data_IF_242422515623
#
_entry.id   IF_242422515623
#
_cell.length_a   1.000
_cell.length_b   1.000
_cell.length_c   1.000
_cell.angle_alpha   90.00
_cell.angle_beta   90.00
_cell.angle_gamma   90.00
#
_symmetry.space_group_name_H-M   'P 1'
#
loop_
_entity.id
_entity.type
_entity.pdbx_description
1 polymer ?
#
# COMPACT_ATOMS: atom_id res chain seq x y z
N UNK A 1 -59.59 28.01 -17.06
CA UNK A 1 -59.70 26.55 -16.60
C UNK A 1 -58.54 25.88 -17.18
N UNK A 2 -57.23 26.02 -17.67
CA UNK A 2 -56.52 25.32 -18.91
C UNK A 2 -55.22 25.06 -18.45
N UNK A 3 -54.51 26.21 -17.56
CA UNK A 3 -52.87 25.81 -17.42
C UNK A 3 -52.57 25.03 -16.49
N UNK A 4 -53.17 25.24 -15.26
CA UNK A 4 -52.48 24.63 -13.93
C UNK A 4 -52.43 23.08 -14.09
N UNK A 5 -53.74 22.58 -14.46
CA UNK A 5 -53.76 21.00 -15.09
C UNK A 5 -53.23 20.20 -16.14
N UNK A 6 -52.08 21.16 -17.00
CA UNK A 6 -51.07 20.35 -17.42
C UNK A 6 -49.77 20.20 -16.71
N UNK A 7 -49.63 20.78 -15.38
CA UNK A 7 -48.70 20.27 -13.93
C UNK A 7 -48.72 19.24 -13.63
N UNK A 8 -47.58 18.34 -13.42
CA UNK A 8 -47.80 17.51 -12.25
C UNK A 8 -48.50 17.76 -10.93
N UNK A 9 -48.66 16.73 -10.15
CA UNK A 9 -49.67 16.50 -8.80
C UNK A 9 -48.59 17.30 -7.90
N UNK A 10 -47.34 16.73 -8.44
CA UNK A 10 -46.26 17.30 -7.15
C UNK A 10 -45.81 18.43 -7.50
N UNK A 11 -45.46 19.01 -8.67
CA UNK A 11 -44.96 20.27 -9.15
C UNK A 11 -46.61 21.56 -8.62
N UNK A 12 -47.70 20.99 -9.09
CA UNK A 12 -48.55 22.27 -7.94
C UNK A 12 -48.41 21.88 -6.70
N UNK A 13 -48.48 21.00 -6.00
CA UNK A 13 -48.49 20.75 -4.60
C UNK A 13 -47.22 21.23 -4.05
N UNK A 14 -46.10 20.74 -4.60
CA UNK A 14 -45.26 22.50 -4.47
C UNK A 14 -45.32 23.59 -4.24
N UNK A 15 -46.00 24.25 -5.43
CA UNK A 15 -46.71 25.78 -5.56
C UNK A 15 -47.41 26.30 -4.41
N UNK A 16 -48.40 25.06 -4.44
CA UNK A 16 -49.54 25.44 -3.16
C UNK A 16 -48.76 25.52 -1.85
N UNK A 17 -47.66 24.34 -1.13
CA UNK A 17 -47.17 24.99 -0.47
C UNK A 17 -46.26 26.22 -0.19
N UNK A 18 -45.81 26.08 -1.16
CA UNK A 18 -44.80 27.64 -1.09
C UNK A 18 -45.76 29.03 -0.87
N UNK A 19 -46.97 29.09 -1.55
CA UNK A 19 -48.25 29.85 -1.25
C UNK A 19 -48.66 29.56 0.23
N UNK A 20 -48.35 28.36 1.06
CA UNK A 20 -48.65 28.40 2.77
C UNK A 20 -50.10 27.94 2.28
N UNK A 21 -50.75 26.81 1.38
CA UNK A 21 -51.72 26.33 1.25
C UNK A 21 -51.87 24.70 1.81
N UNK A 22 -52.26 24.14 2.50
CA UNK A 22 -52.67 23.42 2.91
C UNK A 22 -52.79 22.45 2.22
N UNK A 23 -52.36 20.91 1.29
CA UNK A 23 -52.41 20.42 0.56
C UNK A 23 -52.71 18.97 1.61
N UNK A 24 -53.36 17.63 1.13
CA UNK A 24 -53.31 16.92 1.62
C UNK A 24 -53.07 15.58 0.50
N UNK A 25 -52.05 14.37 0.84
CA UNK A 25 -52.58 13.45 0.17
C UNK A 25 -53.45 12.73 -1.05
N UNK A 26 -54.68 12.92 -0.61
CA UNK A 26 -56.34 13.01 -1.07
C UNK A 26 -56.44 14.04 -1.94
N UNK A 27 -55.92 14.91 -1.90
CA UNK A 27 -56.35 16.41 -2.70
C UNK A 27 -56.00 15.47 -4.01
N UNK A 28 -56.97 15.70 -5.32
CA UNK A 28 -56.87 15.27 -6.47
C UNK A 28 -56.13 16.73 -7.45
N UNK A 29 -55.34 16.57 -8.44
CA UNK A 29 -55.12 17.43 -9.55
C UNK A 29 -56.04 18.65 -9.48
N UNK A 30 -57.19 18.17 -9.38
CA UNK A 30 -58.50 19.21 -9.53
C UNK A 30 -58.74 20.32 -8.37
N UNK A 31 -58.34 19.33 -7.72
CA UNK A 31 -58.61 20.03 -5.94
C UNK A 31 -57.90 21.13 -5.61
N UNK A 32 -56.37 20.18 -5.80
CA UNK A 32 -54.94 21.65 -5.82
C UNK A 32 -55.21 22.64 -6.73
N UNK A 33 -55.63 22.69 -7.69
CA UNK A 33 -55.90 23.58 -8.89
C UNK A 33 -57.02 24.26 -8.39
N UNK A 34 -58.03 23.95 -7.69
CA UNK A 34 -58.63 24.93 -6.87
C UNK A 34 -58.06 25.83 -5.91
N UNK A 35 -57.93 25.00 -4.96
CA UNK A 35 -57.06 26.00 -4.05
C UNK A 35 -56.22 26.50 -4.30
N UNK A 36 -55.42 26.86 -5.24
CA UNK A 36 -54.38 27.46 -5.58
C UNK A 36 -55.53 28.81 -6.65
N UNK A 37 -55.95 28.54 -6.87
CA UNK A 37 -56.54 29.64 -8.28
C UNK A 37 -57.67 30.64 -7.03
N UNK A 38 -58.29 29.92 -5.84
CA UNK A 38 -59.05 30.95 -4.87
C UNK A 38 -58.06 31.22 -3.74
N UNK A 39 -56.64 31.33 -3.81
CA UNK A 39 -55.86 31.77 -3.13
C UNK A 39 -56.03 33.70 -2.95
N UNK A 40 -56.27 34.31 -2.28
CA UNK A 40 -56.19 35.76 -2.21
C UNK A 40 -55.33 36.35 -3.35
N UNK A 41 -54.18 35.69 -2.71
CA UNK A 41 -53.02 36.13 -3.08
C UNK A 41 -52.84 35.45 -4.59
N UNK A 42 -53.62 34.90 -5.39
CA UNK A 42 -53.16 34.26 -6.77
C UNK A 42 -53.29 35.25 -7.96
N UNK A 43 -51.93 35.39 -8.58
CA UNK A 43 -51.58 35.67 -9.96
C UNK A 43 -51.20 34.69 -10.81
N UNK A 44 -51.56 34.72 -12.16
CA UNK A 44 -52.01 33.85 -13.34
C UNK A 44 -50.24 33.75 -13.80
N UNK A 45 -50.22 35.07 -14.43
CA UNK A 45 -48.60 35.04 -14.56
C UNK A 45 -47.34 34.51 -13.74
N UNK A 46 -47.59 35.18 -12.74
CA UNK A 46 -46.72 34.50 -11.34
C UNK A 46 -46.50 33.48 -11.09
N UNK A 47 -47.81 32.29 -10.86
CA UNK A 47 -48.08 30.94 -10.86
C UNK A 47 -47.59 30.77 -11.79
N UNK A 48 -47.49 30.57 -13.36
CA UNK A 48 -47.12 30.27 -14.57
C UNK A 48 -45.45 29.89 -14.72
N UNK A 49 -44.82 31.51 -14.38
CA UNK A 49 -43.54 31.79 -13.89
C UNK A 49 -42.68 30.56 -12.87
N UNK A 50 -43.66 30.56 -11.59
CA UNK A 50 -43.09 29.33 -10.14
C UNK A 50 -43.23 27.79 -11.02
N UNK A 51 -44.32 27.61 -11.64
CA UNK A 51 -44.07 26.23 -12.06
C UNK A 51 -43.52 25.84 -13.23
N UNK A 52 -43.10 26.61 -14.12
CA UNK A 52 -42.08 26.79 -14.95
C UNK A 52 -40.73 26.17 -14.45
N UNK A 53 -39.93 26.79 -13.15
CA UNK A 53 -39.05 26.79 -12.47
C UNK A 53 -39.11 25.70 -11.79
N UNK A 54 -40.32 25.16 -11.06
CA UNK A 54 -40.03 23.59 -10.29
C UNK A 54 -40.37 22.80 -11.03
N UNK A 55 -41.01 23.00 -12.19
CA UNK A 55 -40.93 22.04 -13.55
C UNK A 55 -39.25 21.58 -13.83
N UNK A 56 -38.60 22.55 -13.96
CA UNK A 56 -36.82 23.04 -14.15
C UNK A 56 -36.12 21.98 -13.38
N UNK A 57 -36.39 22.42 -12.12
CA UNK A 57 -35.70 21.98 -10.82
C UNK A 57 -35.82 20.32 -10.78
N UNK A 58 -37.23 19.89 -11.04
CA UNK A 58 -37.56 18.21 -10.86
C UNK A 58 -36.91 18.19 -11.91
N UNK A 59 -37.26 18.61 -12.76
CA UNK A 59 -35.93 17.64 -13.99
C UNK A 59 -34.42 17.52 -14.02
N UNK A 60 -34.07 18.57 -13.69
CA UNK A 60 -32.63 18.84 -13.06
C UNK A 60 -32.18 17.79 -12.08
N UNK A 61 -32.82 17.89 -11.32
CA UNK A 61 -32.65 16.50 -10.09
C UNK A 61 -32.66 15.24 -10.42
N UNK A 62 -33.68 15.22 -11.20
CA UNK A 62 -34.27 13.71 -11.97
C UNK A 62 -32.68 13.34 -12.78
N UNK A 63 -32.22 14.27 -13.28
CA UNK A 63 -31.29 14.44 -14.55
C UNK A 63 -29.56 14.07 -14.04
N UNK A 64 -29.50 14.59 -12.66
CA UNK A 64 -28.53 14.59 -11.75
C UNK A 64 -28.46 13.01 -10.83
N UNK A 65 -29.55 12.65 -10.37
CA UNK A 65 -30.17 11.05 -9.53
C UNK A 65 -29.68 10.38 -10.35
N UNK A 66 -30.48 10.91 -11.68
CA UNK A 66 -30.03 9.33 -13.03
C UNK A 66 -28.52 9.01 -13.50
N UNK A 67 -27.77 10.16 -13.48
CA UNK A 67 -26.63 10.68 -13.49
C UNK A 67 -25.32 9.51 -12.44
N UNK A 68 -25.93 10.19 -11.12
CA UNK A 68 -25.26 9.26 -10.07
C UNK A 68 -25.42 7.95 -10.30
N UNK A 69 -26.57 7.31 -10.26
CA UNK A 69 -26.73 5.85 -10.08
C UNK A 69 -26.48 5.27 -11.26
N UNK A 70 -26.02 5.79 -12.63
CA UNK A 70 -25.10 5.20 -14.13
C UNK A 70 -23.97 5.35 -13.56
N UNK A 71 -23.33 6.20 -12.72
CA UNK A 71 -21.88 6.19 -12.54
C UNK A 71 -21.58 5.45 -11.20
N UNK A 72 -22.57 4.85 -10.52
CA UNK A 72 -22.38 3.93 -9.14
C UNK A 72 -22.37 2.36 -10.08
N UNK A 73 -23.72 2.12 -10.98
CA UNK A 73 -23.42 1.00 -11.97
C UNK A 73 -22.03 0.66 -12.35
N UNK A 74 -21.97 1.71 -12.88
CA UNK A 74 -20.09 1.40 -13.84
C UNK A 74 -19.30 1.23 -13.09
N UNK A 75 -19.07 1.90 -12.25
CA UNK A 75 -17.91 1.93 -11.19
C UNK A 75 -18.53 0.01 -10.56
N UNK A 76 -19.55 -0.34 -9.72
CA UNK A 76 -19.65 -1.42 -9.48
C UNK A 76 -19.65 -2.76 -10.60
N UNK A 77 -19.60 -2.28 -11.81
CA UNK A 77 -19.37 -3.11 -13.01
C UNK A 77 -17.43 -3.68 -12.96
N UNK A 78 -17.04 -2.15 -13.50
CA UNK A 78 -15.45 -2.00 -13.22
C UNK A 78 -14.83 -2.97 -11.90
N UNK A 79 -15.63 -2.72 -10.72
CA UNK A 79 -15.03 -3.42 -9.69
C UNK A 79 -15.41 -4.74 -9.44
N UNK A 80 -16.56 -5.43 -10.55
CA UNK A 80 -16.70 -6.62 -10.69
C UNK A 80 -16.11 -7.52 -11.97
N UNK A 81 -15.86 -6.72 -12.96
CA UNK A 81 -14.59 -6.79 -13.77
C UNK A 81 -12.96 -7.15 -13.28
N UNK A 82 -12.68 -6.57 -12.18
CA UNK A 82 -11.37 -6.39 -11.71
C UNK A 82 -11.43 -7.46 -10.41
N UNK A 83 -12.48 -8.33 -9.84
CA UNK A 83 -12.62 -9.15 -9.19
C UNK A 83 -12.11 -10.45 -10.06
N UNK A 84 -13.38 -10.09 -10.88
CA UNK A 84 -13.20 -11.56 -11.92
C UNK A 84 -11.89 -12.08 -12.32
N UNK A 85 -11.04 -10.85 -13.35
CA UNK A 85 -9.70 -10.72 -13.85
C UNK A 85 -8.85 -11.13 -12.67
N UNK A 86 -9.05 -10.93 -11.29
CA UNK A 86 -7.70 -11.09 -10.28
C UNK A 86 -7.90 -12.53 -9.97
N UNK A 87 -9.24 -13.20 -9.64
CA UNK A 87 -9.43 -14.76 -9.52
C UNK A 87 -9.10 -15.69 -10.98
N UNK A 88 -9.39 -15.02 -12.07
CA UNK A 88 -8.97 -15.89 -13.41
C UNK A 88 -6.98 -15.63 -13.06
N UNK A 89 -7.10 -14.66 -12.85
CA UNK A 89 -5.39 -14.55 -12.57
C UNK A 89 -4.41 -15.42 -11.47
N UNK A 90 -5.32 -15.64 -10.64
CA UNK A 90 -5.13 -16.56 -9.28
C UNK A 90 -5.51 -18.23 -10.16
N UNK A 91 -6.23 -18.10 -10.91
CA UNK A 91 -6.83 -19.42 -11.47
C UNK A 91 -5.49 -20.15 -12.41
N UNK A 92 -5.16 -19.40 -13.38
CA UNK A 92 -3.95 -19.10 -14.38
C UNK A 92 -2.59 -19.93 -13.36
N UNK A 93 -2.05 -19.04 -12.41
CA UNK A 93 -1.15 -19.08 -11.49
C UNK A 93 -1.04 -20.52 -11.35
N UNK A 94 -2.56 -21.00 -10.42
CA UNK A 94 -2.75 -22.22 -9.65
C UNK A 94 -2.33 -23.63 -10.52
N UNK A 95 -2.98 -23.01 -12.18
CA UNK A 95 -3.06 -24.25 -13.18
C UNK A 95 -1.76 -24.23 -13.31
N UNK A 96 -0.94 -23.59 -13.97
CA UNK A 96 0.35 -23.39 -13.71
C UNK A 96 1.45 -24.23 -12.99
N UNK A 97 1.14 -23.99 -11.71
CA UNK A 97 1.30 -24.55 -11.00
C UNK A 97 1.39 -26.03 -10.63
N UNK A 98 0.46 -26.69 -10.62
CA UNK A 98 -0.53 -27.73 -10.77
C UNK A 98 0.47 -28.60 -12.43
N UNK A 99 0.65 -27.58 -12.99
CA UNK A 99 1.39 -28.34 -14.50
C UNK A 99 2.67 -28.74 -14.38
N UNK A 100 3.38 -27.59 -13.73
CA UNK A 100 4.84 -27.83 -13.26
C UNK A 100 4.86 -28.84 -11.94
N UNK A 101 4.26 -29.50 -11.29
CA UNK A 101 4.34 -30.30 -10.44
C UNK A 101 3.59 -31.62 -10.80
N UNK A 102 2.85 -31.60 -11.64
CA UNK A 102 2.71 -32.62 -12.86
C UNK A 102 3.80 -32.80 -13.37
N UNK A 103 4.41 -32.06 -14.14
CA UNK A 103 5.78 -32.42 -14.89
C UNK A 103 7.24 -32.70 -14.18
N UNK A 104 6.79 -31.84 -12.63
CA UNK A 104 8.01 -32.65 -11.61
C UNK A 104 7.32 -34.16 -11.39
N UNK A 105 6.32 -34.81 -11.20
CA UNK A 105 6.09 -35.80 -10.87
C UNK A 105 6.32 -36.86 -12.27
N UNK A 106 6.07 -36.12 -13.26
CA UNK A 106 6.41 -37.07 -14.12
C UNK A 106 7.73 -37.35 -14.95
N UNK A 107 8.44 -36.30 -14.51
CA UNK A 107 10.20 -36.17 -14.29
C UNK A 107 10.65 -37.27 -13.35
N UNK A 108 10.09 -36.87 -12.27
CA UNK A 108 10.29 -38.01 -11.63
C UNK A 108 9.93 -39.47 -11.69
N UNK A 109 9.29 -39.73 -12.34
CA UNK A 109 8.59 -41.39 -12.50
C UNK A 109 9.44 -41.25 -13.99
N UNK A 110 10.14 -40.93 -14.53
CA UNK A 110 10.54 -41.20 -16.01
C UNK A 110 12.45 -41.61 -14.99
N UNK A 111 12.74 -40.72 -13.56
CA UNK A 111 13.69 -41.63 -12.89
C UNK A 111 13.33 -42.45 -12.29
N UNK A 112 12.23 -42.50 -11.55
CA UNK A 112 11.91 -44.07 -10.81
C UNK A 112 11.86 -45.01 -11.77
N UNK A 113 11.52 -45.06 -13.60
CA UNK A 113 12.04 -46.40 -14.17
C UNK A 113 13.15 -46.33 -14.54
N UNK A 114 13.90 -46.15 -14.03
CA UNK A 114 15.86 -46.18 -14.26
C UNK A 114 16.66 -46.29 -13.04
N UNK A 115 15.70 -45.92 -11.50
CA UNK A 115 16.42 -46.27 -10.32
C UNK A 115 16.25 -47.00 -9.45
N UNK A 116 15.43 -47.94 -9.73
CA UNK A 116 15.57 -49.76 -9.32
C UNK A 116 16.68 -50.44 -8.81
N UNK A 117 17.75 -49.63 -8.91
CA UNK A 117 18.94 -50.24 -8.56
C UNK A 117 20.04 -48.94 -8.73
N UNK A 118 20.46 -48.14 -7.53
CA UNK A 118 21.01 -48.01 -7.19
C UNK A 118 21.42 -47.12 -5.65
N UNK A 119 21.41 -47.63 -4.41
CA UNK A 119 21.64 -46.90 -3.04
C UNK A 119 21.95 -45.59 -2.98
N UNK A 120 21.51 -45.39 -1.39
CA UNK A 120 21.69 -44.22 -1.00
C UNK A 120 23.55 -43.79 -1.29
N UNK A 121 23.24 -42.22 -1.88
CA UNK A 121 24.82 -41.72 -2.05
C UNK A 121 24.61 -40.77 -3.30
N UNK A 122 24.81 -39.32 -2.42
CA UNK A 122 24.94 -37.93 -3.36
C UNK A 122 23.55 -37.91 -4.82
N UNK A 123 22.28 -37.24 -3.92
CA UNK A 123 21.97 -35.77 -4.72
C UNK A 123 22.93 -35.11 -4.54
N UNK A 124 23.78 -34.69 -6.04
CA UNK A 124 24.77 -33.63 -5.71
C UNK A 124 24.10 -32.48 -5.67
N UNK A 125 23.94 -32.14 -4.39
CA UNK A 125 23.52 -31.17 -3.87
C UNK A 125 24.42 -29.87 -4.26
N UNK A 126 24.00 -28.98 -5.50
CA UNK A 126 24.84 -27.87 -5.40
C UNK A 126 25.33 -27.00 -4.55
N UNK A 127 26.39 -27.42 -3.67
CA UNK A 127 26.67 -26.48 -3.11
C UNK A 127 26.98 -25.02 -3.33
N UNK A 128 26.22 -24.05 -2.57
CA UNK A 128 26.11 -22.86 -3.01
C UNK A 128 27.15 -21.83 -2.91
N UNK A 129 28.37 -22.38 -2.87
CA UNK A 129 29.48 -21.72 -2.93
C UNK A 129 29.57 -21.94 -4.82
N UNK A 130 29.02 -22.94 -5.14
CA UNK A 130 29.23 -22.99 -6.89
C UNK A 130 28.04 -22.28 -7.50
N UNK A 131 27.05 -21.67 -7.09
CA UNK A 131 25.93 -20.88 -7.66
C UNK A 131 26.08 -19.52 -7.29
N UNK A 132 27.04 -19.15 -5.84
CA UNK A 132 27.00 -17.59 -5.88
C UNK A 132 28.21 -17.27 -6.38
N UNK A 133 29.09 -16.27 -6.55
CA UNK A 133 30.41 -15.54 -6.18
C UNK A 133 30.34 -15.57 -4.97
N UNK A 134 31.81 -15.25 -4.66
CA UNK A 134 32.13 -14.97 -3.27
C UNK A 134 31.95 -13.26 -2.63
N UNK A 135 31.68 -12.89 -1.62
CA UNK A 135 31.29 -11.49 -1.47
C UNK A 135 32.11 -10.72 -1.55
N UNK A 136 32.03 -9.43 -2.35
CA UNK A 136 32.74 -8.26 -2.41
C UNK A 136 32.46 -7.06 -1.91
N UNK A 137 33.17 -6.61 -0.89
CA UNK A 137 32.39 -5.63 0.02
C UNK A 137 33.00 -3.74 -0.46
N UNK A 138 33.62 -4.16 -1.91
CA UNK A 138 33.60 -3.17 -2.60
C UNK A 138 32.67 -2.52 -3.79
N UNK A 139 32.26 -3.96 -4.24
CA UNK A 139 31.26 -3.36 -5.37
C UNK A 139 29.83 -4.52 -5.06
N UNK A 140 29.74 -4.94 -3.68
CA UNK A 140 28.29 -5.54 -3.99
C UNK A 140 27.30 -4.74 -2.60
N UNK A 141 26.56 -4.41 -2.36
CA UNK A 141 25.54 -3.85 -1.58
C UNK A 141 25.30 -5.49 -0.72
N UNK A 142 25.72 -5.63 0.42
CA UNK A 142 25.65 -6.54 2.06
C UNK A 142 24.55 -7.45 2.03
N UNK A 143 23.61 -6.15 2.07
CA UNK A 143 21.98 -6.80 2.39
C UNK A 143 21.36 -7.24 0.92
N UNK A 144 21.81 -6.70 0.21
CA UNK A 144 21.28 -7.54 -1.68
C UNK A 144 22.12 -8.89 -1.81
N UNK A 145 23.56 -8.99 -1.26
CA UNK A 145 24.29 -10.26 -1.23
C UNK A 145 23.09 -11.18 -0.54
N UNK A 146 22.88 -10.89 1.18
CA UNK A 146 21.87 -11.85 2.07
C UNK A 146 20.58 -12.11 1.49
N UNK A 147 20.05 -10.88 0.64
CA UNK A 147 18.77 -11.58 -0.29
C UNK A 147 19.07 -12.51 -0.87
N UNK A 148 19.99 -12.14 -1.62
CA UNK A 148 20.56 -12.79 -3.02
C UNK A 148 20.69 -14.93 -2.47
N UNK A 149 21.51 -14.27 -1.28
CA UNK A 149 21.68 -15.74 -0.73
C UNK A 149 20.92 -16.73 0.02
N UNK A 150 19.44 -15.93 0.18
CA UNK A 150 18.42 -16.49 1.17
C UNK A 150 17.62 -17.19 0.39
N UNK A 151 17.29 -16.21 -0.91
CA UNK A 151 16.77 -16.60 -2.05
C UNK A 151 17.43 -17.84 -2.64
N UNK A 152 18.50 -17.98 -3.09
CA UNK A 152 19.28 -19.45 -3.17
C UNK A 152 19.03 -20.30 -2.67
N UNK A 153 19.44 -20.44 -0.87
CA UNK A 153 19.47 -21.30 -0.39
C UNK A 153 17.92 -22.04 -0.07
N UNK A 154 16.89 -20.96 -0.06
CA UNK A 154 15.67 -21.67 -0.05
C UNK A 154 15.28 -22.19 -1.80
N UNK A 155 15.79 -22.07 -2.73
CA UNK A 155 15.58 -22.61 -4.18
C UNK A 155 16.00 -23.72 -3.99
N UNK A 156 17.60 -24.06 -3.52
CA UNK A 156 17.99 -25.51 -3.23
C UNK A 156 17.64 -26.43 -2.47
N UNK A 157 16.75 -25.96 -1.66
CA UNK A 157 15.98 -26.05 -0.64
C UNK A 157 17.44 -26.82 0.30
N UNK A 158 17.87 -25.80 1.03
CA UNK A 158 18.96 -25.90 1.79
C UNK A 158 18.36 -25.52 3.29
N UNK A 159 18.38 -26.23 4.18
CA UNK A 159 17.85 -26.57 5.58
C UNK A 159 18.02 -24.76 6.42
N UNK A 160 17.49 -24.18 6.54
CA UNK A 160 17.99 -23.16 8.23
C UNK A 160 19.40 -23.08 8.34
N UNK A 161 19.65 -24.50 9.44
CA UNK A 161 20.68 -24.76 10.07
C UNK A 161 21.84 -24.54 9.25
N UNK A 162 21.89 -25.28 8.33
CA UNK A 162 23.37 -24.97 7.31
C UNK A 162 23.17 -23.56 6.64
N UNK A 163 22.43 -22.96 6.68
CA UNK A 163 22.58 -21.60 6.21
C UNK A 163 23.94 -20.87 6.55
N UNK A 164 24.16 -20.70 7.91
CA UNK A 164 25.36 -20.33 8.14
C UNK A 164 26.65 -20.53 8.03
N UNK A 165 26.92 -21.80 8.04
CA UNK A 165 28.13 -22.59 7.37
C UNK A 165 28.34 -22.41 5.44
N UNK A 166 27.14 -22.26 5.02
CA UNK A 166 27.21 -21.91 3.44
C UNK A 166 27.56 -20.40 2.78
N UNK A 167 27.00 -20.11 4.51
CA UNK A 167 27.46 -18.51 4.01
C UNK A 167 28.73 -18.22 4.23
N UNK A 168 29.29 -18.43 5.62
CA UNK A 168 30.82 -18.36 5.75
C UNK A 168 31.70 -18.56 4.97
N UNK A 169 31.59 -20.00 4.06
CA UNK A 169 32.09 -20.68 2.60
C UNK A 169 31.71 -19.23 1.56
N UNK A 170 31.33 -18.45 1.83
CA UNK A 170 30.94 -17.02 0.86
C UNK A 170 31.77 -16.02 0.91
N UNK A 171 32.12 -15.78 2.55
CA UNK A 171 32.32 -14.36 2.69
C UNK A 171 34.06 -14.63 2.61
N UNK A 172 34.78 -13.23 2.84
CA UNK A 172 36.05 -12.70 3.13
C UNK A 172 36.32 -13.01 4.46
N UNK A 173 37.79 -14.23 4.48
CA UNK A 173 37.81 -14.20 6.10
C UNK A 173 38.13 -13.33 7.35
N UNK A 174 37.86 -11.74 6.46
CA UNK A 174 37.74 -10.85 7.76
C UNK A 174 36.25 -10.83 8.59
N UNK A 175 35.09 -10.85 7.21
CA UNK A 175 33.97 -11.07 7.72
C UNK A 175 33.78 -12.37 8.54
N UNK A 176 34.00 -13.13 8.11
CA UNK A 176 34.09 -14.73 8.74
C UNK A 176 34.52 -14.32 10.19
N UNK A 177 35.45 -13.94 10.41
CA UNK A 177 36.19 -13.47 11.50
C UNK A 177 35.29 -12.80 12.42
N UNK A 178 34.25 -12.03 12.35
CA UNK A 178 33.19 -11.21 12.79
C UNK A 178 32.13 -12.19 13.58
N UNK A 179 31.81 -13.22 12.54
CA UNK A 179 30.93 -14.63 13.02
C UNK A 179 31.33 -14.81 14.42
N UNK A 180 32.61 -15.30 13.96
CA UNK A 180 33.13 -16.43 15.17
C UNK A 180 33.62 -15.63 16.57
N UNK A 181 33.24 -14.30 16.41
CA UNK A 181 33.22 -13.75 17.66
C UNK A 181 32.19 -14.26 18.98
N UNK A 182 30.73 -14.58 18.32
CA UNK A 182 29.62 -14.32 18.84
C UNK A 182 29.77 -15.77 19.20
N UNK A 183 29.08 -15.82 20.14
CA UNK A 183 28.99 -17.36 21.27
C UNK A 183 27.84 -18.29 20.30
N UNK A 184 28.78 -19.57 20.51
CA UNK A 184 28.02 -21.14 19.73
C UNK A 184 26.76 -21.43 19.24
N UNK A 185 26.17 -20.50 20.41
CA UNK A 185 24.46 -20.22 20.12
C UNK A 185 24.13 -19.36 19.34
N UNK A 186 24.48 -18.38 19.31
CA UNK A 186 24.48 -16.59 18.07
C UNK A 186 24.71 -17.08 17.15
N UNK A 187 25.56 -17.85 16.99
CA UNK A 187 26.58 -18.25 15.44
C UNK A 187 25.83 -19.48 14.69
N UNK A 188 25.34 -20.55 15.27
CA UNK A 188 23.81 -20.90 14.71
C UNK A 188 22.49 -20.55 14.20
N UNK A 189 22.30 -19.51 15.18
CA UNK A 189 21.05 -18.69 14.12
C UNK A 189 21.51 -17.71 13.14
N UNK A 190 20.98 -17.68 11.91
CA UNK A 190 21.22 -17.12 10.63
C UNK A 190 20.71 -15.82 10.90
N UNK A 191 19.45 -15.01 11.82
CA UNK A 191 18.61 -14.14 11.66
C UNK A 191 20.01 -13.32 12.76
N UNK A 192 21.17 -13.63 13.44
CA UNK A 192 22.17 -13.24 14.67
C UNK A 192 22.99 -12.98 13.44
N UNK A 193 23.61 -13.62 12.88
CA UNK A 193 24.15 -13.43 12.11
C UNK A 193 24.48 -12.36 10.48
N UNK A 194 22.68 -12.41 10.34
CA UNK A 194 22.60 -11.49 9.48
C UNK A 194 22.96 -9.84 9.93
N UNK A 195 22.28 -9.89 11.16
CA UNK A 195 22.13 -8.72 12.15
C UNK A 195 23.48 -7.90 12.38
N UNK A 196 24.67 -9.24 12.60
CA UNK A 196 26.12 -9.08 12.75
C UNK A 196 26.60 -8.20 11.60
N UNK A 197 26.04 -8.95 10.46
CA UNK A 197 26.96 -8.78 9.03
C UNK A 197 26.03 -7.46 8.61
N UNK A 198 25.12 -6.84 8.83
CA UNK A 198 24.51 -5.66 8.77
C UNK A 198 24.78 -4.59 9.76
N UNK A 199 24.84 -4.87 10.78
CA UNK A 199 25.89 -3.80 11.51
C UNK A 199 27.50 -3.63 11.12
N UNK A 200 28.48 -4.39 10.98
CA UNK A 200 29.31 -4.06 10.52
C UNK A 200 29.46 -2.83 9.13
N UNK A 201 28.69 -3.26 8.24
CA UNK A 201 28.27 -2.26 7.06
C UNK A 201 27.44 -0.76 7.59
N UNK A 202 26.96 -0.55 8.95
CA UNK A 202 26.40 0.10 9.13
C UNK A 202 24.74 0.42 8.32
N UNK A 203 24.60 -1.20 8.61
CA UNK A 203 23.31 -1.37 7.78
C UNK A 203 21.84 -0.89 8.83
N UNK A 204 21.66 0.15 9.01
CA UNK A 204 20.42 0.46 10.04
C UNK A 204 19.13 0.94 9.70
N UNK A 205 18.18 1.26 10.03
CA UNK A 205 16.88 1.81 9.56
C UNK A 205 17.12 2.52 8.84
N UNK A 206 17.60 3.67 9.54
CA UNK A 206 17.63 4.67 8.56
C UNK A 206 18.69 4.59 7.41
N UNK A 207 19.62 4.16 7.46
CA UNK A 207 20.76 3.96 6.18
C UNK A 207 19.60 3.05 5.14
N UNK A 208 18.63 2.17 5.44
CA UNK A 208 17.74 1.66 4.85
C UNK A 208 16.63 2.19 4.16
N UNK A 209 16.61 3.35 4.73
CA UNK A 209 15.34 4.63 4.49
C UNK A 209 16.07 5.35 3.08
N UNK A 210 17.30 5.78 3.78
CA UNK A 210 18.06 6.81 3.00
C UNK A 210 18.72 6.30 1.23
N UNK A 211 18.86 5.13 1.34
CA UNK A 211 18.88 4.40 0.14
C UNK A 211 17.24 4.27 -0.95
N UNK A 212 16.66 3.63 0.27
CA UNK A 212 15.58 3.67 -0.80
C UNK A 212 14.91 5.10 -1.55
N UNK A 213 15.35 6.36 -0.67
CA UNK A 213 14.58 7.47 -0.97
C UNK A 213 15.77 7.87 -1.93
N UNK A 214 17.28 8.17 -2.16
CA UNK A 214 18.33 8.46 -2.72
C UNK A 214 18.54 7.70 -3.88
N UNK A 215 18.55 6.26 -3.95
CA UNK A 215 19.55 5.33 -4.91
C UNK A 215 18.57 5.59 -5.85
N UNK A 216 19.47 5.57 -6.87
CA UNK A 216 18.97 5.68 -8.57
C UNK A 216 19.45 4.59 -9.31
N UNK A 217 18.92 4.52 -10.46
CA UNK A 217 19.08 3.31 -11.43
C UNK A 217 20.24 3.78 -11.82
N UNK A 218 21.30 3.26 -12.06
CA UNK A 218 22.80 3.07 -13.20
C UNK A 218 22.44 3.68 -14.48
N UNK A 219 23.13 3.96 -15.22
CA UNK A 219 23.21 4.10 -16.66
C UNK A 219 23.57 2.34 -17.22
N UNK A 220 22.29 1.58 -17.61
CA UNK A 220 23.19 0.35 -18.37
C UNK A 220 21.80 -0.70 -17.49
N UNK A 221 21.60 -0.25 -16.24
CA UNK A 221 20.37 -1.03 -15.67
C UNK A 221 19.03 -1.53 -15.71
N UNK A 222 18.50 -2.61 -15.64
CA UNK A 222 17.60 -2.42 -16.16
C UNK A 222 16.27 -2.04 -15.12
N UNK A 223 15.31 -1.94 -15.39
CA UNK A 223 14.08 -1.00 -14.27
C UNK A 223 14.01 -1.77 -13.36
N UNK A 224 13.35 -3.28 -13.85
CA UNK A 224 13.02 -4.13 -13.01
C UNK A 224 14.22 -4.77 -12.10
N UNK A 225 15.59 -4.23 -11.90
CA UNK A 225 17.17 -4.66 -10.83
C UNK A 225 16.82 -2.94 -10.00
N UNK A 226 16.29 -2.15 -10.54
CA UNK A 226 15.85 -0.92 -9.10
C UNK A 226 14.79 -1.38 -8.66
N UNK A 227 13.74 -1.93 -9.08
CA UNK A 227 12.66 -1.88 -8.56
C UNK A 227 13.12 -3.57 -7.68
N UNK A 228 13.93 -4.33 -7.51
CA UNK A 228 14.17 -5.21 -6.40
C UNK A 228 15.16 -4.74 -5.35
N UNK A 229 16.20 -3.68 -5.88
CA UNK A 229 16.54 -3.16 -5.46
C UNK A 229 16.14 -2.29 -4.02
N UNK A 230 14.90 -1.61 -4.29
CA UNK A 230 13.85 -0.42 -3.65
C UNK A 230 12.93 -1.50 -3.16
N UNK A 231 12.88 -2.63 -3.18
CA UNK A 231 12.40 -3.82 -2.44
C UNK A 231 13.39 -4.11 -1.21
N UNK A 232 14.27 -4.57 -1.47
CA UNK A 232 15.11 -5.08 -0.47
C UNK A 232 14.85 -3.71 0.55
N UNK A 233 15.85 -2.19 0.27
CA UNK A 233 15.58 -1.67 1.08
C UNK A 233 14.17 -0.97 1.64
N UNK A 234 13.12 -1.02 1.41
CA UNK A 234 12.09 -1.31 2.39
C UNK A 234 11.60 -2.27 2.41
N UNK A 235 12.18 -3.52 2.89
CA UNK A 235 11.82 -4.48 3.38
C UNK A 235 12.98 -4.55 5.02
N UNK A 236 13.99 -4.04 4.20
CA UNK A 236 14.89 -4.18 5.64
C UNK A 236 15.03 -2.43 6.66
N UNK A 237 14.43 -1.73 5.80
CA UNK A 237 14.15 -0.41 6.87
C UNK A 237 12.40 -1.01 7.41
N UNK A 238 11.40 -1.73 6.88
CA UNK A 238 10.48 -1.89 7.83
C UNK A 238 10.73 -3.16 8.81
N UNK A 239 11.29 -4.26 8.93
CA UNK A 239 12.15 -4.97 9.47
C UNK A 239 12.73 -4.39 10.89
N UNK A 240 13.72 -3.31 10.05
CA UNK A 240 14.25 -2.35 11.40
C UNK A 240 13.81 -1.77 12.27
N UNK A 241 12.57 -1.72 11.83
CA UNK A 241 11.55 -0.61 12.73
C UNK A 241 10.52 -1.81 13.20
N UNK A 242 10.77 -2.85 13.36
CA UNK A 242 10.23 -4.19 13.59
C UNK A 242 8.43 -3.47 13.24
N UNK A 243 7.92 -2.92 11.89
CA UNK A 243 6.87 -2.85 11.32
C UNK A 243 5.68 -4.18 10.67
N UNK A 244 5.00 -4.75 11.20
CA UNK A 244 4.26 -5.96 10.94
C UNK A 244 3.53 -5.75 9.98
N UNK A 245 2.35 -4.58 10.24
CA UNK A 245 1.22 -4.79 9.42
C UNK A 245 1.32 -3.01 8.62
N UNK A 246 -0.08 -3.15 7.98
CA UNK A 246 -0.54 -2.10 6.61
C UNK A 246 -0.23 -0.82 7.89
N UNK A 247 -0.91 -0.52 8.48
CA UNK A 247 -1.26 0.69 9.66
C UNK A 247 0.16 1.21 10.03
N UNK A 248 1.22 0.28 10.89
CA UNK A 248 2.66 0.84 10.72
C UNK A 248 3.12 1.40 9.71
N UNK A 249 3.13 0.64 8.52
CA UNK A 249 3.26 0.75 7.23
C UNK A 249 2.73 2.37 6.94
N UNK A 250 1.72 2.42 6.63
CA UNK A 250 0.99 3.95 6.93
C UNK A 250 1.50 5.12 7.34
N UNK A 251 1.36 5.37 8.71
CA UNK A 251 1.90 5.56 10.00
C UNK A 251 3.64 6.14 9.42
N UNK A 252 4.55 5.49 9.35
CA UNK A 252 5.54 5.26 8.86
C UNK A 252 6.02 6.15 7.42
N UNK A 253 5.05 5.69 6.48
CA UNK A 253 5.13 6.63 4.73
C UNK A 253 4.42 8.13 5.63
N UNK A 254 3.62 8.25 6.35
CA UNK A 254 3.47 9.70 7.02
C UNK A 254 4.09 10.55 7.55
N UNK A 255 4.69 9.90 8.56
CA UNK A 255 5.97 10.24 9.15
C UNK A 255 7.16 10.52 8.61
N UNK A 256 7.12 9.60 7.71
CA UNK A 256 8.65 10.15 6.63
C UNK A 256 8.24 11.65 5.60
N UNK A 257 7.21 11.40 5.05
CA UNK A 257 6.91 12.76 4.45
C UNK A 257 6.69 14.08 5.95
N UNK A 258 6.71 14.14 6.82
CA UNK A 258 6.38 15.10 7.72
C UNK A 258 8.08 14.97 8.02
N UNK A 259 8.53 14.48 8.16
CA UNK A 259 9.98 14.82 8.19
C UNK A 259 10.92 15.46 7.24
N UNK A 260 10.85 15.22 6.05
CA UNK A 260 11.45 15.56 4.76
C UNK A 260 10.88 17.05 4.81
N UNK A 261 9.94 17.57 5.66
CA UNK A 261 9.16 19.17 5.53
C UNK A 261 9.68 19.87 6.77
N UNK A 262 10.66 18.90 7.88
CA UNK A 262 11.37 19.62 8.92
C UNK A 262 12.61 20.15 8.57
N UNK A 263 12.72 21.95 8.85
CA UNK A 263 14.54 21.97 9.17
C UNK A 263 15.66 21.28 9.72
N UNK A 264 16.34 21.47 9.05
CA UNK A 264 17.39 20.41 10.04
C UNK A 264 17.95 21.21 10.74
N UNK A 265 17.85 21.79 11.31
CA UNK A 265 17.90 22.66 12.83
C UNK A 265 17.53 21.69 13.90
N UNK A 266 16.04 21.63 13.41
CA UNK A 266 15.04 20.59 14.28
C UNK A 266 14.81 19.64 14.05
N UNK A 267 15.72 18.84 13.28
CA UNK A 267 15.93 17.86 12.90
C UNK A 267 17.08 17.35 14.03
N UNK A 268 18.08 18.25 13.63
CA UNK A 268 19.28 17.92 14.86
C UNK A 268 19.06 18.12 16.18
N UNK A 269 17.65 18.64 16.95
CA UNK A 269 17.34 18.26 18.13
C UNK A 269 17.58 17.29 18.62
N UNK A 270 16.42 16.33 18.02
CA UNK A 270 16.02 14.94 18.08
C UNK A 270 16.95 13.80 17.23
N UNK A 271 18.13 14.11 17.05
CA UNK A 271 18.76 12.77 16.09
C UNK A 271 19.19 11.63 16.44
N UNK A 272 19.07 11.42 18.16
CA UNK A 272 18.75 10.04 18.54
C UNK A 272 17.51 9.37 18.46
N UNK A 273 16.51 10.29 18.49
CA UNK A 273 15.17 9.26 18.02
C UNK A 273 14.61 9.80 16.65
N UNK A 274 15.34 10.12 15.89
CA UNK A 274 14.69 10.67 14.67
C UNK A 274 14.11 9.69 13.73
N UNK A 275 15.04 8.17 13.42
CA UNK A 275 14.81 6.95 13.05
C UNK A 275 13.28 6.50 13.73
N UNK A 276 13.11 6.72 14.86
CA UNK A 276 12.51 6.04 15.60
C UNK A 276 11.44 6.61 15.55
N UNK A 277 10.76 7.74 14.96
CA UNK A 277 9.85 8.51 15.26
C UNK A 277 8.75 8.47 13.90
N UNK A 278 8.08 7.07 14.00
CA UNK A 278 7.16 6.23 12.95
C UNK A 278 5.53 6.47 13.42
N UNK A 279 5.28 7.17 14.08
CA UNK A 279 4.02 7.99 14.82
C UNK A 279 3.91 9.14 14.32
N UNK A 280 3.11 9.46 13.24
CA UNK A 280 2.76 11.05 12.71
C UNK A 280 2.54 11.96 13.80
N UNK A 281 1.20 11.33 14.51
CA UNK A 281 0.52 12.47 15.75
C UNK A 281 2.10 12.58 16.78
N UNK A 282 2.56 11.41 17.03
CA UNK A 282 3.90 12.02 18.15
C UNK A 282 4.69 12.55 17.58
N UNK A 283 5.21 12.37 16.33
CA UNK A 283 6.08 13.40 15.71
C UNK A 283 5.72 14.73 15.48
N UNK A 284 4.64 15.19 14.89
CA UNK A 284 3.94 16.72 14.94
C UNK A 284 3.67 17.05 16.45
N UNK A 285 3.38 16.21 17.48
CA UNK A 285 3.62 16.83 18.95
C UNK A 285 4.79 17.10 19.67
N UNK A 286 5.76 16.82 19.30
CA UNK A 286 7.49 16.94 19.66
C UNK A 286 7.75 17.95 18.80
N UNK A 287 7.22 18.36 17.17
CA UNK A 287 7.83 19.21 16.27
C UNK A 287 7.11 20.83 17.06
N UNK A 288 5.59 20.36 17.29
CA UNK A 288 4.61 21.59 17.92
C UNK A 288 5.20 22.13 19.36
N UNK A 289 5.72 21.00 20.15
CA UNK A 289 6.77 21.65 21.43
C UNK A 289 7.57 22.25 21.56
N UNK A 290 8.86 21.79 20.46
CA UNK A 290 9.76 22.43 20.16
C UNK A 290 9.86 23.97 19.96
N UNK A 291 8.94 24.19 18.62
CA UNK A 291 8.50 25.53 18.03
C UNK A 291 8.00 26.27 19.35
N UNK A 292 7.25 25.94 20.36
CA UNK A 292 6.62 26.81 21.56
C UNK A 292 7.70 27.22 21.93
N UNK A 293 8.68 26.37 22.79
CA UNK A 293 9.65 26.36 23.52
C UNK A 293 10.31 27.61 22.96
N UNK A 294 10.92 27.47 21.25
CA UNK A 294 11.70 28.50 20.26
C UNK A 294 11.11 29.73 20.41
N UNK A 295 9.68 29.78 19.93
CA UNK A 295 8.73 30.86 20.03
C UNK A 295 8.82 31.55 20.91
N UNK A 296 8.60 31.48 22.84
CA UNK A 296 8.66 31.66 23.93
C UNK A 296 10.17 32.49 23.81
N UNK A 297 11.59 31.65 23.68
CA UNK A 297 12.61 32.46 23.42
C UNK A 297 12.43 33.71 22.60
N UNK A 298 11.64 33.92 21.59
CA UNK A 298 12.22 35.13 21.11
C UNK A 298 11.40 36.14 20.85
N UNK A 299 10.64 36.38 21.68
CA UNK A 299 9.61 37.11 22.26
C UNK A 299 9.77 37.51 23.69
N UNK A 300 10.77 37.29 24.32
CA UNK A 300 11.84 37.98 25.67
C UNK A 300 12.78 38.11 25.40
N UNK A 301 13.25 39.32 24.23
CA UNK A 301 14.43 39.76 24.73
C UNK A 301 15.13 40.49 26.01
N UNK A 302 15.96 40.46 26.80
CA UNK A 302 16.75 41.39 27.71
C UNK A 302 16.71 42.34 27.39
#
# INVERSE_FOLDING_TARGET
MAFLAKFRKVDLARLAEEMGLEITSEDRVIDICKKIKNSPDYEEEFAKGQLDVISQEREAEAEIARAELAREEREAELARKGREAELARKERETERAYELEKLKIESAAETVSLNSTRSEGSRNRREIKQLMQKFDSQNTDISLYLTLFERQARAEGIEEEEWVSQLISLLPLDLAQIIIKESEEQMREYTNVKKVLLDRFKMKPETFRIKFTQHQRKQGDLWKDLVFELQNYLDGWIEGLNITDFKGLNALMIADQLKRRVPNEVKDHFLDEWGELIDPLVLAGKLDQYESVRGHRKINPV
#
